data_IF_208194861919
#
_entry.id   IF_208194861919
#
_cell.length_a   1.000
_cell.length_b   1.000
_cell.length_c   1.000
_cell.angle_alpha   90.00
_cell.angle_beta   90.00
_cell.angle_gamma   90.00
#
_symmetry.space_group_name_H-M   'P 1'
#
loop_
_entity.id
_entity.type
_entity.pdbx_description
1 polymer ?
#
# COMPACT_ATOMS: atom_id res chain seq x y z
N UNK A 1 -6.49 14.80 21.70
CA UNK A 1 -6.50 14.78 20.44
C UNK A 1 -7.72 14.71 19.87
N UNK A 2 -7.66 14.82 18.60
CA UNK A 2 -9.37 14.66 17.80
C UNK A 2 -8.73 13.48 16.91
N UNK A 3 -9.28 12.49 16.74
CA UNK A 3 -8.93 11.58 15.27
C UNK A 3 -10.10 11.49 14.07
N UNK A 4 -9.12 12.01 13.23
CA UNK A 4 -10.08 12.23 11.68
C UNK A 4 -9.44 12.62 10.73
N UNK A 5 -9.68 10.91 10.26
CA UNK A 5 -8.96 10.62 9.02
C UNK A 5 -9.14 11.40 7.69
N UNK A 6 -10.82 11.90 7.85
CA UNK A 6 -11.20 12.47 6.64
C UNK A 6 -10.61 14.52 5.91
N UNK A 7 -9.73 14.66 7.44
CA UNK A 7 -8.91 15.34 7.04
C UNK A 7 -7.45 15.65 6.96
N UNK A 8 -7.36 14.29 6.91
CA UNK A 8 -5.69 14.06 7.03
C UNK A 8 -5.17 13.54 5.91
N UNK A 9 -3.98 14.14 5.09
CA UNK A 9 -3.03 13.65 4.25
C UNK A 9 -2.62 12.32 4.16
N UNK A 10 -2.34 11.60 4.89
CA UNK A 10 -2.30 10.11 5.31
C UNK A 10 -3.68 9.81 3.92
N UNK A 11 -4.74 9.70 4.20
CA UNK A 11 -6.42 9.46 3.93
C UNK A 11 -6.22 9.61 2.63
N UNK A 12 -5.51 10.73 1.90
CA UNK A 12 -5.51 11.16 0.80
C UNK A 12 -4.75 10.09 -0.38
N UNK A 13 -3.56 10.03 0.60
CA UNK A 13 -3.11 9.20 -0.10
C UNK A 13 -3.51 7.74 -0.64
N UNK A 14 -3.84 7.35 0.57
CA UNK A 14 -4.64 6.09 0.70
C UNK A 14 -5.45 5.65 -0.37
N UNK A 15 -6.44 6.91 -0.51
CA UNK A 15 -7.83 6.61 -1.13
C UNK A 15 -6.96 7.00 -2.72
N UNK A 16 -6.22 7.84 -3.20
CA UNK A 16 -4.98 7.72 -4.22
C UNK A 16 -4.40 7.00 -4.54
N UNK A 17 -3.57 5.95 -3.96
CA UNK A 17 -3.65 4.22 -4.38
C UNK A 17 -4.37 3.23 -4.47
N UNK A 18 -5.47 3.17 -4.18
CA UNK A 18 -7.00 2.66 -4.41
C UNK A 18 -6.76 2.44 -5.46
N UNK A 19 -7.25 3.49 -5.70
CA UNK A 19 -7.57 4.13 -7.64
C UNK A 19 -6.31 4.11 -8.78
N UNK A 20 -5.09 4.36 -8.11
CA UNK A 20 -3.91 4.08 -8.75
C UNK A 20 -3.73 3.03 -9.30
N UNK A 21 -3.86 2.83 -10.39
CA UNK A 21 -3.33 1.41 -11.27
C UNK A 21 -1.82 1.14 -11.22
N UNK A 22 -1.19 1.01 -9.77
CA UNK A 22 0.77 1.08 -10.21
C UNK A 22 0.74 -0.51 -10.77
N UNK A 23 -0.12 -1.59 -10.87
CA UNK A 23 0.41 -2.44 -11.39
C UNK A 23 0.10 -2.22 -13.12
N UNK A 24 -0.90 -1.58 -13.79
CA UNK A 24 -0.94 -1.19 -15.11
C UNK A 24 0.29 -0.21 -15.37
N UNK A 25 0.65 1.06 -14.43
CA UNK A 25 1.70 2.00 -15.05
C UNK A 25 3.10 1.09 -14.64
N UNK A 26 3.09 -0.05 -13.84
CA UNK A 26 4.52 -1.01 -14.44
C UNK A 26 4.40 -2.19 -15.95
N UNK A 27 3.43 -2.39 -16.00
CA UNK A 27 3.05 -3.37 -17.17
C UNK A 27 3.24 -1.81 -18.36
N UNK A 28 2.84 -0.96 -18.09
CA UNK A 28 2.54 0.53 -19.35
C UNK A 28 4.07 0.91 -19.08
N UNK A 29 5.14 1.35 -18.56
CA UNK A 29 6.45 1.50 -18.35
C UNK A 29 7.20 -0.19 -18.96
N UNK A 30 6.88 -1.20 -18.69
CA UNK A 30 7.74 -2.09 -19.76
C UNK A 30 7.39 -2.38 -20.49
N UNK A 31 5.81 -1.71 -21.20
CA UNK A 31 5.81 -2.26 -22.94
C UNK A 31 6.15 -0.77 -23.76
N UNK A 32 6.37 0.12 -23.12
CA UNK A 32 6.71 1.47 -23.48
C UNK A 32 8.16 1.71 -23.37
N UNK A 33 8.98 0.84 -22.32
CA UNK A 33 10.27 0.78 -22.55
C UNK A 33 10.70 -0.26 -23.72
N UNK A 34 10.41 -1.10 -23.47
CA UNK A 34 10.44 -2.39 -24.47
C UNK A 34 9.90 -2.04 -25.82
N UNK A 35 9.06 -1.40 -26.46
CA UNK A 35 9.40 -0.61 -27.52
C UNK A 35 10.32 0.10 -28.20
N UNK A 36 10.22 1.16 -27.17
CA UNK A 36 11.61 2.43 -27.37
C UNK A 36 12.74 1.86 -27.58
N UNK A 37 13.09 0.75 -26.66
CA UNK A 37 14.44 0.63 -26.95
C UNK A 37 15.01 -0.65 -27.55
N UNK A 38 14.03 -1.55 -28.05
CA UNK A 38 13.90 -1.83 -29.11
C UNK A 38 13.82 -1.66 -30.34
N UNK A 39 13.36 -0.33 -31.11
CA UNK A 39 13.29 0.34 -31.93
C UNK A 39 14.70 0.77 -31.86
N UNK A 40 14.88 1.65 -30.70
CA UNK A 40 16.45 2.05 -30.51
C UNK A 40 17.94 1.69 -31.18
N UNK A 41 17.66 -0.04 -30.50
CA UNK A 41 18.50 -0.63 -30.77
C UNK A 41 17.98 -1.30 -32.34
N UNK A 42 17.61 -1.64 -32.73
CA UNK A 42 17.31 -2.18 -34.43
C UNK A 42 17.75 -0.91 -35.47
N UNK A 43 17.23 0.26 -34.83
CA UNK A 43 18.06 1.53 -35.50
C UNK A 43 19.39 1.83 -35.50
N UNK A 44 19.82 1.69 -34.26
CA UNK A 44 21.49 1.44 -33.95
C UNK A 44 22.34 0.49 -34.57
N UNK A 45 21.90 -0.71 -34.45
CA UNK A 45 22.49 -1.83 -35.35
C UNK A 45 22.31 -1.61 -36.76
N UNK A 46 21.33 -1.13 -37.54
CA UNK A 46 21.22 -1.01 -38.63
C UNK A 46 21.51 0.28 -39.19
N UNK A 47 21.86 1.29 -38.59
CA UNK A 47 23.40 2.43 -38.35
C UNK A 47 24.95 2.00 -38.54
N UNK A 48 24.91 1.16 -38.09
CA UNK A 48 26.37 0.51 -37.67
C UNK A 48 26.50 -0.26 -38.74
N UNK A 49 26.18 -1.16 -38.99
CA UNK A 49 26.05 -1.85 -40.09
C UNK A 49 26.36 -1.32 -41.54
N UNK A 50 25.49 -0.17 -41.51
CA UNK A 50 25.56 0.32 -43.19
C UNK A 50 26.95 1.35 -43.03
N UNK A 51 27.47 1.74 -42.32
CA UNK A 51 28.15 2.34 -41.85
C UNK A 51 29.97 1.79 -42.45
N UNK A 52 29.62 0.58 -41.67
CA UNK A 52 30.76 -0.01 -41.34
C UNK A 52 31.31 -1.01 -42.27
N UNK A 53 29.98 -1.93 -42.80
CA UNK A 53 29.90 -3.31 -43.80
C UNK A 53 29.59 -2.63 -45.32
N UNK A 54 29.24 -1.24 -45.73
CA UNK A 54 28.13 -0.83 -46.82
C UNK A 54 27.22 -1.81 -47.21
N UNK A 55 26.84 -2.54 -46.39
CA UNK A 55 25.77 -4.06 -46.36
C UNK A 55 24.61 -2.93 -45.99
N UNK A 56 23.65 -3.52 -47.04
CA UNK A 56 21.87 -2.96 -46.60
C UNK A 56 21.22 -4.24 -45.62
N UNK A 57 21.56 -4.71 -44.96
CA UNK A 57 20.67 -5.37 -43.96
C UNK A 57 19.75 -5.33 -43.97
N UNK A 58 18.38 -5.58 -44.51
CA UNK A 58 17.12 -5.50 -44.61
C UNK A 58 16.70 -4.42 -45.47
N UNK A 59 16.37 -4.37 -46.18
CA UNK A 59 15.67 -3.48 -47.14
C UNK A 59 14.55 -2.42 -46.71
N UNK A 60 13.57 -3.38 -46.18
CA UNK A 60 12.34 -3.24 -45.92
C UNK A 60 11.55 -2.52 -45.00
N UNK A 61 12.73 -2.06 -43.75
CA UNK A 61 12.50 -1.28 -42.40
C UNK A 61 13.05 0.11 -42.18
N UNK A 62 12.16 1.44 -42.39
CA UNK A 62 12.96 2.48 -42.26
C UNK A 62 13.15 3.10 -41.25
N UNK A 63 14.82 3.13 -40.93
CA UNK A 63 15.68 3.50 -40.09
C UNK A 63 15.20 4.65 -39.23
N UNK A 64 14.53 5.69 -40.22
CA UNK A 64 13.96 6.91 -39.41
C UNK A 64 12.61 6.87 -38.76
N UNK A 65 12.28 5.56 -39.66
CA UNK A 65 10.52 5.32 -38.06
C UNK A 65 11.19 4.36 -37.34
N UNK A 66 11.99 3.85 -37.34
CA UNK A 66 12.52 3.18 -35.86
C UNK A 66 13.19 4.73 -34.59
N UNK A 67 13.90 5.01 -35.49
CA UNK A 67 14.04 6.46 -34.58
C UNK A 67 13.39 7.15 -33.93
N UNK A 68 12.06 7.42 -34.78
CA UNK A 68 10.96 8.10 -34.46
C UNK A 68 10.27 7.66 -33.34
N UNK A 69 9.95 6.54 -33.72
CA UNK A 69 9.09 5.39 -32.65
C UNK A 69 10.02 5.57 -31.14
N UNK A 70 10.90 4.84 -31.26
CA UNK A 70 11.76 5.86 -30.04
C UNK A 70 11.69 6.57 -29.01
N UNK A 71 11.88 7.89 -30.02
CA UNK A 71 11.16 8.92 -29.76
C UNK A 71 10.50 9.61 -29.10
N UNK A 72 9.36 8.67 -29.81
CA UNK A 72 8.29 9.19 -29.24
C UNK A 72 7.42 7.94 -27.79
N UNK A 73 8.43 6.65 -27.70
CA UNK A 73 7.43 5.62 -26.69
C UNK A 73 8.85 5.61 -25.70
N UNK A 74 10.10 6.39 -25.52
CA UNK A 74 10.97 6.55 -24.41
C UNK A 74 10.40 7.81 -23.70
N UNK A 75 10.19 8.76 -24.17
CA UNK A 75 9.78 10.12 -23.67
C UNK A 75 8.40 9.42 -22.89
N UNK A 76 7.36 8.68 -22.89
CA UNK A 76 6.04 8.55 -22.46
C UNK A 76 6.65 7.47 -21.47
N UNK A 77 7.61 6.52 -21.57
CA UNK A 77 7.69 5.50 -20.69
C UNK A 77 8.70 6.32 -19.47
N UNK A 78 9.20 7.21 -19.60
CA UNK A 78 10.21 8.12 -18.60
C UNK A 78 9.20 8.76 -17.96
N UNK A 79 8.24 9.25 -18.70
CA UNK A 79 6.92 9.97 -17.85
C UNK A 79 6.14 9.37 -17.13
N UNK A 80 5.87 7.77 -17.51
CA UNK A 80 5.17 6.94 -16.55
C UNK A 80 6.47 6.38 -14.85
N UNK A 81 7.34 6.33 -15.15
CA UNK A 81 8.42 5.98 -14.54
C UNK A 81 8.28 6.83 -13.36
N UNK A 82 8.24 8.24 -14.01
CA UNK A 82 8.26 9.36 -13.05
C UNK A 82 7.40 9.69 -11.77
N UNK A 83 5.90 9.49 -12.76
CA UNK A 83 4.43 9.33 -12.52
C UNK A 83 4.84 8.42 -11.11
N UNK A 84 4.97 7.25 -11.39
CA UNK A 84 5.07 5.72 -10.79
C UNK A 84 6.27 6.18 -9.59
N UNK A 85 7.43 6.82 -9.38
CA UNK A 85 8.49 7.10 -8.23
C UNK A 85 7.49 8.20 -8.06
N UNK A 86 7.18 9.40 -8.36
CA UNK A 86 6.32 10.43 -7.44
C UNK A 86 5.24 9.76 -6.45
N UNK A 87 4.77 8.96 -7.14
CA UNK A 87 3.20 8.13 -6.24
C UNK A 87 4.12 7.16 -5.07
N UNK A 88 4.88 6.28 -5.48
CA UNK A 88 6.02 5.90 -4.12
C UNK A 88 6.43 6.26 -3.43
N UNK A 89 7.36 7.37 -4.05
CA UNK A 89 7.63 8.18 -2.72
C UNK A 89 7.21 9.40 -1.74
N UNK A 90 6.41 10.07 -2.72
CA UNK A 90 5.85 11.23 -1.97
C UNK A 90 4.65 11.11 -1.32
N UNK A 91 3.85 10.17 -2.31
CA UNK A 91 2.33 9.76 -1.37
C UNK A 91 2.27 8.67 -0.27
N UNK A 92 3.10 8.05 -0.72
CA UNK A 92 3.21 6.77 0.86
C UNK A 92 3.95 7.40 1.93
N UNK A 93 4.74 8.41 2.08
CA UNK A 93 5.59 9.18 2.82
C UNK A 93 5.25 10.56 3.22
N UNK A 94 3.74 11.06 3.36
CA UNK A 94 3.52 12.52 3.79
C UNK A 94 4.42 12.99 4.92
N UNK A 95 4.84 13.80 5.18
CA UNK A 95 5.32 14.55 6.51
C UNK A 95 4.73 14.34 7.36
N UNK A 96 5.27 13.71 8.52
CA UNK A 96 3.88 13.96 9.51
C UNK A 96 3.61 15.61 10.15
N UNK A 97 2.36 15.66 10.13
CA UNK A 97 2.02 17.17 10.30
C UNK A 97 1.67 17.31 11.80
N UNK A 98 2.67 18.27 12.98
CA UNK A 98 2.31 18.16 14.16
C UNK A 98 1.17 19.17 13.97
N UNK A 99 -0.12 17.99 14.16
CA UNK A 99 -1.79 19.06 13.81
C UNK A 99 -2.14 18.07 15.44
N UNK A 100 -3.26 18.67 15.92
CA UNK A 100 -4.69 18.08 16.75
C UNK A 100 -4.92 16.91 16.51
N UNK A 101 -4.58 16.78 15.36
CA UNK A 101 -5.47 15.35 15.03
C UNK A 101 -4.56 14.35 14.54
N UNK A 102 -4.89 13.18 15.31
CA UNK A 102 -4.21 11.86 15.14
C UNK A 102 -3.67 10.88 14.26
N UNK A 103 -4.42 11.58 13.19
CA UNK A 103 -4.77 10.28 12.30
C UNK A 103 -3.07 11.19 11.11
N UNK A 104 -2.67 12.14 11.48
CA UNK A 104 -1.75 13.11 10.36
C UNK A 104 -0.28 12.14 10.62
N UNK A 105 -0.15 11.55 11.91
CA UNK A 105 0.73 11.54 12.26
C UNK A 105 0.45 9.52 11.90
N UNK A 106 -0.10 9.35 11.20
CA UNK A 106 -0.08 7.69 11.11
C UNK A 106 0.87 7.15 9.73
N UNK A 107 1.23 6.29 9.57
CA UNK A 107 2.46 5.84 8.88
C UNK A 107 0.84 5.02 7.45
N UNK A 108 1.78 4.72 6.09
CA UNK A 108 0.42 4.48 4.98
C UNK A 108 0.49 3.35 5.55
N UNK A 109 0.49 2.40 6.13
CA UNK A 109 0.23 0.94 6.06
C UNK A 109 -0.97 1.03 7.02
N UNK A 110 -0.88 1.19 7.98
CA UNK A 110 -1.51 1.96 9.05
C UNK A 110 -3.20 2.52 8.66
N UNK A 111 -2.60 3.55 8.06
CA UNK A 111 -3.72 4.55 7.70
C UNK A 111 -4.46 3.41 6.14
N UNK A 112 -3.74 2.48 5.65
CA UNK A 112 -4.39 1.22 4.55
C UNK A 112 -5.42 0.25 5.17
N UNK A 113 -4.42 -0.18 6.52
CA UNK A 113 -5.63 -1.01 6.98
C UNK A 113 -6.88 -0.55 7.68
N UNK A 114 -6.81 0.69 8.07
CA UNK A 114 -7.62 1.67 8.41
C UNK A 114 -8.48 1.74 7.79
N UNK A 115 -8.60 2.15 6.56
CA UNK A 115 -9.15 2.46 5.41
C UNK A 115 -9.80 0.86 4.70
N UNK A 116 -9.25 0.20 4.91
CA UNK A 116 -9.97 -1.80 4.68
C UNK A 116 -10.69 -1.85 6.06
N UNK A 117 -10.67 -2.06 7.35
CA UNK A 117 -11.17 -2.04 7.88
C UNK A 117 -12.59 -1.08 8.01
N UNK A 118 -12.43 -0.05 7.57
CA UNK A 118 -13.54 1.19 7.58
C UNK A 118 -14.73 0.56 7.06
N UNK A 119 -13.91 0.06 5.26
CA UNK A 119 -15.08 -0.63 4.36
C UNK A 119 -15.54 -1.87 4.86
N UNK A 120 -14.82 -2.63 5.67
CA UNK A 120 -15.31 -3.94 5.89
C UNK A 120 -16.65 -3.71 7.05
N UNK A 121 -16.03 -2.46 8.08
CA UNK A 121 -17.19 -2.24 9.24
C UNK A 121 -18.21 -1.50 8.90
N UNK A 122 -18.09 -0.84 7.36
CA UNK A 122 -19.28 -0.66 6.77
C UNK A 122 -20.33 -1.57 6.13
N UNK A 123 -19.93 -2.41 5.50
CA UNK A 123 -20.51 -3.37 4.67
C UNK A 123 -20.81 -4.27 5.89
N UNK A 124 -20.40 -4.55 7.42
CA UNK A 124 -20.98 -5.26 8.05
C UNK A 124 -22.11 -4.28 8.70
N UNK A 125 -22.53 -3.06 8.83
CA UNK A 125 -23.08 -2.30 9.23
C UNK A 125 -22.78 -1.74 10.72
N UNK A 126 -21.54 -1.88 10.69
CA UNK A 126 -21.02 -1.20 11.43
C UNK A 126 -21.25 0.60 12.26
N UNK A 127 -21.86 0.86 13.04
CA UNK A 127 -21.66 2.87 12.50
C UNK A 127 -20.34 3.21 12.88
N UNK A 128 -19.71 2.78 13.67
CA UNK A 128 -17.82 3.00 14.10
C UNK A 128 -17.20 1.62 13.21
N UNK A 129 -15.89 1.93 13.16
CA UNK A 129 -14.66 0.76 13.31
C UNK A 129 -14.12 0.39 14.31
N UNK A 130 -14.83 -0.98 14.74
CA UNK A 130 -14.31 -1.42 15.61
C UNK A 130 -13.06 -1.79 16.04
N UNK A 131 -12.22 -2.42 17.09
CA UNK A 131 -10.58 -2.61 17.11
C UNK A 131 -10.56 -3.89 16.09
N UNK A 132 -11.44 -4.98 16.70
CA UNK A 132 -11.79 -6.55 15.88
C UNK A 132 -11.47 -5.81 14.36
N UNK A 133 -12.41 -5.23 13.78
CA UNK A 133 -12.11 -4.97 12.18
C UNK A 133 -10.76 -4.95 11.33
N UNK A 134 -9.84 -3.88 12.86
CA UNK A 134 -8.96 -3.31 12.16
C UNK A 134 -7.82 -4.93 12.31
N UNK A 135 -7.57 -5.45 13.54
CA UNK A 135 -6.81 -6.35 14.03
C UNK A 135 -7.06 -7.85 12.92
N UNK A 136 -8.77 -8.06 12.27
CA UNK A 136 -9.12 -8.80 10.83
C UNK A 136 -8.29 -8.37 9.60
N UNK A 137 -8.09 -7.03 9.52
CA UNK A 137 -7.32 -6.73 8.77
C UNK A 137 -5.75 -6.70 8.27
N UNK A 138 -5.28 -6.25 9.67
CA UNK A 138 -4.00 -6.44 9.75
C UNK A 138 -3.59 -8.42 9.76
N UNK A 139 -4.09 -8.86 10.36
CA UNK A 139 -4.16 -10.67 10.12
C UNK A 139 -4.32 -11.13 8.72
N UNK A 140 -5.57 -10.41 7.56
CA UNK A 140 -5.66 -10.62 6.64
C UNK A 140 -4.63 -10.09 6.11
N UNK A 141 -3.58 -9.25 6.02
CA UNK A 141 -2.74 -8.19 4.89
C UNK A 141 -1.69 -9.03 4.91
N UNK A 142 -1.15 -9.55 3.59
CA UNK A 142 0.07 -10.40 3.21
C UNK A 142 1.15 -10.33 3.93
N UNK A 143 1.16 -8.74 4.08
CA UNK A 143 2.96 -8.30 4.20
C UNK A 143 3.06 -8.29 6.09
N UNK A 144 1.86 -7.86 6.67
CA UNK A 144 1.93 -7.80 7.88
C UNK A 144 2.00 -9.51 8.55
N UNK A 145 0.91 -10.54 7.90
CA UNK A 145 1.35 -12.02 8.14
C UNK A 145 2.53 -12.53 8.04
N UNK A 146 3.45 -12.08 6.89
CA UNK A 146 4.88 -12.55 7.24
C UNK A 146 5.69 -11.83 8.56
N UNK A 147 5.11 -10.73 8.99
CA UNK A 147 5.69 -10.02 10.53
C UNK A 147 5.55 -10.72 11.54
N UNK A 148 3.95 -11.18 11.66
CA UNK A 148 3.04 -11.74 12.78
C UNK A 148 3.96 -13.24 12.42
N UNK A 149 3.91 -13.49 11.71
CA UNK A 149 4.73 -14.74 11.81
C UNK A 149 5.72 -14.86 12.48
N UNK A 150 6.61 -14.17 12.60
CA UNK A 150 8.12 -14.56 13.56
C UNK A 150 7.60 -13.74 14.80
N UNK A 151 6.44 -14.03 15.41
CA UNK A 151 5.77 -13.11 16.77
C UNK A 151 4.83 -14.63 17.28
N UNK A 152 4.45 -15.04 16.15
CA UNK A 152 3.38 -16.19 16.19
C UNK A 152 3.63 -17.05 15.14
N UNK A 153 4.64 -18.33 15.20
CA UNK A 153 4.96 -19.00 14.29
C UNK A 153 3.78 -19.73 14.10
N UNK A 154 2.54 -20.51 14.97
CA UNK A 154 1.60 -21.49 13.96
C UNK A 154 0.59 -20.61 13.67
N UNK A 155 0.60 -20.82 12.26
CA UNK A 155 -0.19 -20.58 11.11
C UNK A 155 -1.95 -21.10 11.19
N UNK A 156 -2.08 -21.84 11.87
CA UNK A 156 -3.34 -22.55 12.45
C UNK A 156 -3.98 -21.77 13.35
N UNK A 157 -2.96 -21.29 14.87
CA UNK A 157 -3.85 -20.39 15.50
C UNK A 157 -4.21 -19.12 15.23
N UNK A 158 -2.94 -18.61 13.90
CA UNK A 158 -3.40 -17.43 13.62
C UNK A 158 -4.67 -17.40 12.35
N UNK A 159 -5.01 -18.39 11.90
CA UNK A 159 -6.07 -18.39 11.35
C UNK A 159 -7.47 -18.85 11.97
N UNK A 160 -7.39 -19.25 13.25
CA UNK A 160 -8.10 -19.41 14.30
C UNK A 160 -8.89 -18.41 14.91
N UNK A 161 -7.82 -18.27 15.13
CA UNK A 161 -7.94 -16.25 15.55
C UNK A 161 -8.42 -15.36 14.41
N UNK A 162 -7.87 -15.34 13.57
CA UNK A 162 -8.81 -14.78 12.31
C UNK A 162 -10.55 -15.03 11.99
N UNK A 163 -10.45 -16.05 12.06
CA UNK A 163 -11.74 -16.79 12.31
C UNK A 163 -12.64 -16.18 13.28
N UNK A 164 -12.40 -15.89 14.51
CA UNK A 164 -12.86 -15.46 15.69
C UNK A 164 -13.35 -13.88 15.47
N UNK A 165 -12.44 -13.18 14.97
CA UNK A 165 -13.00 -12.02 14.15
C UNK A 165 -13.67 -11.84 13.19
N UNK A 166 -13.55 -12.77 12.52
CA UNK A 166 -14.59 -12.97 11.31
C UNK A 166 -16.10 -12.93 11.72
N UNK A 167 -16.24 -13.01 12.43
CA UNK A 167 -17.94 -13.30 12.92
C UNK A 167 -19.00 -12.94 12.53
N UNK A 168 -18.35 -11.33 12.01
CA UNK A 168 -19.36 -10.05 11.81
C UNK A 168 -19.39 -9.46 10.48
N UNK A 169 -17.89 -10.05 10.02
CA UNK A 169 -16.81 -9.36 9.14
C UNK A 169 -17.13 -9.97 7.63
N UNK A 170 -17.19 -8.96 7.07
CA UNK A 170 -17.40 -9.37 5.11
C UNK A 170 -15.89 -9.28 4.87
N UNK A 171 -15.69 -10.71 4.51
CA UNK A 171 -14.23 -11.44 3.44
C UNK A 171 -14.09 -10.40 2.34
N UNK A 172 -15.12 -10.33 1.89
CA UNK A 172 -14.63 -9.49 0.56
C UNK A 172 -14.66 -7.75 0.32
N UNK A 173 -13.83 -7.12 -0.07
CA UNK A 173 -14.27 -6.04 -0.27
C UNK A 173 -14.06 -5.42 -1.89
N UNK A 174 -14.98 -5.24 -2.56
CA UNK A 174 -15.30 -4.64 -3.68
C UNK A 174 -13.94 -3.77 -3.66
N UNK A 175 -12.84 -3.72 -5.17
CA UNK A 175 -11.79 -2.67 -5.34
C UNK A 175 -12.31 -1.84 -5.28
N UNK A 176 -13.44 -1.01 -5.41
CA UNK A 176 -13.67 0.08 -6.20
C UNK A 176 -14.44 0.99 -5.43
N UNK A 177 -14.31 0.37 -4.39
CA UNK A 177 -15.67 0.92 -2.96
C UNK A 177 -14.54 2.66 -2.65
N UNK A 178 -14.74 3.74 -3.15
CA UNK A 178 -14.60 5.30 -2.47
C UNK A 178 -15.84 5.36 -1.90
N UNK A 179 -15.57 5.01 -0.42
CA UNK A 179 -16.78 5.61 0.88
C UNK A 179 -15.82 6.43 1.75
N UNK A 180 -17.05 7.36 2.38
CA UNK A 180 -16.81 7.98 3.58
C UNK A 180 -16.11 7.09 5.06
N UNK A 181 -14.91 7.87 5.12
CA UNK A 181 -14.54 6.62 6.61
C UNK A 181 -15.49 6.57 7.27
N UNK A 182 -15.79 5.73 8.25
CA UNK A 182 -16.46 5.47 9.16
C UNK A 182 -15.71 5.65 10.84
N UNK A 183 -16.06 6.54 11.55
CA UNK A 183 -15.57 7.33 12.85
C UNK A 183 -14.80 5.88 13.42
N UNK A 184 -13.41 6.20 14.40
CA UNK A 184 -13.53 4.94 14.70
C UNK A 184 -13.72 4.85 16.18
N UNK A 185 -14.25 3.63 16.73
CA UNK A 185 -15.15 3.32 18.18
C UNK A 185 -14.23 3.49 19.15
N UNK A 186 -14.45 3.53 20.53
CA UNK A 186 -13.57 3.90 21.50
C UNK A 186 -12.56 3.12 22.01
N UNK A 187 -12.77 1.23 21.53
CA UNK A 187 -11.61 0.85 21.86
C UNK A 187 -10.57 1.27 21.04
N UNK A 188 -10.96 1.41 19.84
CA UNK A 188 -9.84 1.06 18.85
C UNK A 188 -9.14 3.06 19.12
N UNK A 189 -10.05 4.41 19.18
CA UNK A 189 -9.27 5.57 19.68
C UNK A 189 -8.04 5.45 20.74
N UNK A 190 -8.84 4.73 22.18
CA UNK A 190 -8.01 4.57 23.31
C UNK A 190 -6.67 3.68 22.64
N UNK A 191 -6.69 2.65 21.75
CA UNK A 191 -5.99 2.14 20.99
C UNK A 191 -4.84 2.54 20.16
N UNK A 192 -5.35 3.39 19.65
CA UNK A 192 -4.04 4.33 18.37
C UNK A 192 -3.60 5.50 19.64
N UNK A 193 -4.36 6.01 20.66
CA UNK A 193 -3.83 6.66 21.24
C UNK A 193 -2.37 6.45 22.25
N UNK A 194 -2.91 5.28 22.59
CA UNK A 194 -1.74 4.55 23.15
C UNK A 194 -0.47 4.25 22.88
N UNK A 195 -0.76 3.40 21.08
CA UNK A 195 0.09 3.54 20.06
C UNK A 195 0.82 4.81 19.61
N UNK A 196 0.51 5.84 20.08
CA UNK A 196 1.06 7.31 20.02
C UNK A 196 2.23 7.42 20.83
N UNK A 197 1.64 6.59 22.33
CA UNK A 197 2.79 6.74 23.43
C UNK A 197 4.06 6.04 23.12
N UNK A 198 3.63 4.80 22.45
CA UNK A 198 4.22 3.67 22.01
C UNK A 198 5.40 4.01 21.12
N UNK A 199 4.92 4.63 20.10
CA UNK A 199 5.71 5.48 19.28
C UNK A 199 6.26 6.39 19.56
N UNK A 200 5.79 7.24 20.43
CA UNK A 200 6.80 8.63 21.08
C UNK A 200 7.90 8.17 21.97
N UNK A 201 7.83 7.23 22.93
CA UNK A 201 8.73 6.34 23.69
C UNK A 201 10.33 5.81 22.50
N UNK A 202 9.64 4.97 21.35
CA UNK A 202 10.90 4.74 20.80
C UNK A 202 11.20 5.70 19.40
N UNK A 203 10.75 6.72 20.00
CA UNK A 203 11.40 8.27 18.81
C UNK A 203 10.54 7.95 17.60
N UNK A 204 9.69 7.18 17.33
CA UNK A 204 9.20 7.18 16.13
C UNK A 204 8.46 8.22 15.61
N UNK A 205 8.92 8.22 14.26
CA UNK A 205 8.16 9.54 13.60
C UNK A 205 6.68 9.79 13.49
N UNK A 206 5.74 8.40 12.57
CA UNK A 206 4.94 7.80 13.04
C UNK A 206 4.59 6.47 13.75
N UNK A 207 3.49 6.73 13.66
CA UNK A 207 2.32 5.30 14.49
C UNK A 207 2.09 4.53 13.20
N UNK A 208 2.88 3.25 13.61
CA UNK A 208 2.89 2.05 12.63
C UNK A 208 1.81 0.96 13.13
N UNK A 209 1.42 0.03 12.52
CA UNK A 209 0.63 -0.93 12.52
C UNK A 209 1.02 -1.84 13.28
N UNK A 210 2.55 -1.89 13.96
CA UNK A 210 3.38 -2.51 15.02
C UNK A 210 2.65 -1.81 16.43
N UNK A 211 2.95 -0.30 16.20
CA UNK A 211 2.73 0.20 17.69
C UNK A 211 0.83 0.01 18.20
N UNK A 212 0.48 0.12 16.90
CA UNK A 212 -1.35 -0.51 16.85
C UNK A 212 -1.00 -1.78 17.98
N UNK A 213 -0.50 -3.02 17.37
CA UNK A 213 -0.62 -3.76 17.61
C UNK A 213 -0.34 -4.12 19.50
N UNK A 214 0.74 -3.40 19.38
CA UNK A 214 1.28 -3.38 20.61
C UNK A 214 0.27 -2.98 21.91
N UNK A 215 0.07 -1.71 21.20
CA UNK A 215 -1.59 -0.98 22.08
C UNK A 215 -2.80 -1.59 22.46
N UNK A 216 -2.98 -2.97 21.29
CA UNK A 216 -4.14 -3.38 21.09
C UNK A 216 -3.94 -4.74 21.96
N UNK A 217 -2.59 -5.12 22.50
CA UNK A 217 -1.98 -6.59 23.13
C UNK A 217 -2.79 -5.57 24.78
N UNK A 218 -2.72 -4.98 25.67
CA UNK A 218 -3.39 -4.62 26.47
C UNK A 218 -5.30 -4.34 25.99
N UNK A 219 -5.68 -3.75 25.38
CA UNK A 219 -6.82 -3.91 25.02
C UNK A 219 -8.13 -5.18 24.65
N UNK A 220 -7.43 -5.63 23.70
CA UNK A 220 -8.12 -6.84 23.57
C UNK A 220 -7.56 -8.39 24.35
N UNK A 221 -8.73 -8.68 25.09
CA UNK A 221 -8.15 -9.89 25.88
C UNK A 221 -8.20 -11.70 25.02
N UNK A 222 -8.79 -11.26 23.78
CA UNK A 222 -8.42 -12.91 22.90
C UNK A 222 -7.51 -12.55 22.24
N UNK A 223 -6.73 -11.05 21.53
CA UNK A 223 -5.30 -10.97 20.98
C UNK A 223 -4.20 -11.39 22.02
N UNK A 224 -4.58 -10.69 23.71
CA UNK A 224 -3.82 -11.12 24.48
C UNK A 224 -3.18 -12.90 25.17
N UNK A 225 -4.30 -13.60 24.88
CA UNK A 225 -4.61 -14.85 24.74
C UNK A 225 -3.91 -15.60 23.69
N UNK A 226 -4.34 -15.14 22.37
CA UNK A 226 -3.59 -15.16 21.64
C UNK A 226 -1.83 -15.30 21.77
N UNK A 227 -1.14 -14.28 22.38
CA UNK A 227 0.03 -14.34 22.45
C UNK A 227 1.09 -15.04 23.36
N UNK A 228 0.07 -14.99 24.47
CA UNK A 228 0.31 -15.58 25.66
C UNK A 228 0.61 -17.54 25.25
N UNK A 229 -0.80 -17.81 24.35
CA UNK A 229 -0.47 -19.70 24.19
C UNK A 229 0.47 -19.70 23.10
N UNK A 230 1.41 -19.47 22.87
CA UNK A 230 2.91 -19.57 22.23
C UNK A 230 3.24 -19.97 22.71
N UNK A 231 3.76 -20.19 24.07
CA UNK A 231 5.04 -21.25 25.00
C UNK A 231 5.94 -20.16 24.49
N UNK A 232 6.60 -19.20 24.97
CA UNK A 232 7.64 -18.56 24.65
C UNK A 232 8.75 -18.82 25.70
#
# INVERSE_FOLDING_TARGET
>A
MDFNPNKSSIYDAVVFYRIFPGGLMKLYRVLLFGIGFVSLGFWGIKKFFSILANFNFVPSVNPDGLLGIALIFLPIGFAVLFFELFGEYHLKNPKAEAGDNLADILDYHSARILSEASLAARLSKHSAIPLRAFLYRVFGDKFFRDIIFRIIPDAGIIQEFKNKLSDNERKDIPFNYISAYLPISEDLRWTVEEADKIRASHRGEKITVLDILAAAFDHDNDFKELIFAQDL
#
